data_IF_180354409176
#
_entry.id   IF_180354409176
#
_cell.length_a   1.000
_cell.length_b   1.000
_cell.length_c   1.000
_cell.angle_alpha   90.00
_cell.angle_beta   90.00
_cell.angle_gamma   90.00
#
_symmetry.space_group_name_H-M   'P 1'
#
loop_
_entity.id
_entity.type
_entity.pdbx_description
1 polymer ?
#
# COMPACT_ATOMS: atom_id res chain seq x y z
N UNK A 1 26.64 14.08 -20.43
CA UNK A 1 25.48 15.30 -20.68
C UNK A 1 24.47 15.25 -19.96
N UNK A 2 24.48 15.52 -18.69
CA UNK A 2 23.68 15.49 -17.43
C UNK A 2 22.78 16.73 -17.35
N UNK A 3 21.23 16.70 -17.05
CA UNK A 3 20.18 17.77 -16.93
C UNK A 3 19.51 16.83 -16.16
N UNK A 4 18.12 17.83 -15.45
CA UNK A 4 18.60 17.78 -13.83
C UNK A 4 17.55 17.30 -12.78
N UNK A 5 17.86 16.81 -11.76
CA UNK A 5 17.08 16.65 -10.56
C UNK A 5 16.02 18.05 -10.65
N UNK A 6 14.46 17.66 -10.98
CA UNK A 6 13.21 17.89 -10.27
C UNK A 6 12.73 18.07 -8.88
N UNK A 7 13.52 19.26 -8.47
CA UNK A 7 13.27 20.08 -7.15
C UNK A 7 11.72 19.36 -7.07
N UNK A 8 10.79 18.92 -6.19
CA UNK A 8 9.31 19.39 -5.85
C UNK A 8 9.26 20.11 -4.73
N UNK A 9 8.22 20.93 -5.41
CA UNK A 9 7.65 22.06 -4.06
C UNK A 9 7.37 22.02 -3.26
N UNK A 10 8.49 23.02 -2.30
CA UNK A 10 8.56 23.18 -1.00
C UNK A 10 7.49 23.93 -0.83
N UNK A 11 6.11 23.11 -0.53
CA UNK A 11 4.62 23.83 0.15
C UNK A 11 3.93 23.16 0.69
N UNK A 12 3.62 23.36 1.68
CA UNK A 12 2.71 23.18 2.83
C UNK A 12 2.69 21.69 3.73
N UNK A 13 3.75 22.50 4.44
CA UNK A 13 3.56 21.90 6.07
C UNK A 13 3.00 22.64 6.98
N UNK A 14 1.66 23.14 6.72
CA UNK A 14 0.65 24.01 7.45
C UNK A 14 0.39 22.20 8.84
N UNK A 15 0.91 22.37 9.64
CA UNK A 15 0.80 21.93 10.86
C UNK A 15 -0.67 21.84 11.00
N UNK A 16 -1.90 20.91 10.43
CA UNK A 16 -2.79 20.79 11.01
C UNK A 16 -2.69 20.58 12.38
N UNK A 17 -2.76 21.32 13.18
CA UNK A 17 -2.92 21.02 15.04
C UNK A 17 -3.91 20.56 15.14
N UNK A 18 -4.63 19.19 14.75
CA UNK A 18 -5.52 18.62 15.36
C UNK A 18 -5.63 17.81 16.89
N UNK A 19 -5.89 18.79 17.57
CA UNK A 19 -5.77 18.35 19.12
C UNK A 19 -6.64 17.26 19.28
N UNK A 20 -6.61 15.74 18.96
CA UNK A 20 -6.76 14.57 18.91
C UNK A 20 -6.62 14.84 20.49
N UNK A 21 -7.54 14.73 21.86
CA UNK A 21 -8.01 14.64 22.56
C UNK A 21 -6.56 13.98 23.15
N UNK A 22 -5.90 13.79 23.60
CA UNK A 22 -4.71 12.98 24.86
C UNK A 22 -5.28 12.41 26.09
N UNK A 23 -6.74 12.20 25.98
CA UNK A 23 -7.64 11.27 26.62
C UNK A 23 -7.83 9.39 26.00
N UNK A 24 -6.88 9.08 26.27
CA UNK A 24 -6.35 7.88 26.26
C UNK A 24 -4.78 7.66 26.54
N UNK A 25 -4.12 8.48 27.12
CA UNK A 25 -2.28 8.58 27.62
C UNK A 25 -2.74 7.43 28.24
N UNK A 26 -2.84 6.00 28.35
CA UNK A 26 -1.95 4.83 28.80
C UNK A 26 -1.26 4.86 28.68
N UNK A 27 -0.17 5.26 29.96
CA UNK A 27 1.34 4.87 30.07
C UNK A 27 2.29 3.64 29.28
N UNK A 28 3.33 3.80 29.10
CA UNK A 28 3.89 2.85 28.38
C UNK A 28 4.21 1.30 28.33
N UNK A 29 3.11 0.69 27.68
CA UNK A 29 2.93 -0.50 27.56
C UNK A 29 3.54 -0.57 26.43
N UNK A 30 4.51 -1.30 26.03
CA UNK A 30 5.43 -1.72 24.93
C UNK A 30 4.39 -1.54 23.74
N UNK A 31 2.82 -1.95 23.66
CA UNK A 31 1.97 -2.10 22.73
C UNK A 31 0.41 -1.46 23.04
N UNK A 32 0.61 -0.34 22.05
CA UNK A 32 -0.79 0.50 22.21
C UNK A 32 -2.27 -0.71 22.13
N UNK A 33 -3.36 -0.35 22.68
CA UNK A 33 -4.21 -1.11 22.29
C UNK A 33 -4.93 -0.88 20.41
N UNK A 34 -4.78 0.59 19.54
CA UNK A 34 -4.86 0.51 18.75
C UNK A 34 -3.94 -0.15 17.40
N UNK A 35 -2.56 -0.72 18.04
CA UNK A 35 -1.24 -1.32 17.37
C UNK A 35 -1.90 -2.61 17.54
N UNK A 36 -2.17 -3.19 18.58
CA UNK A 36 -2.78 -4.58 18.73
C UNK A 36 -4.24 -5.58 18.18
N UNK A 37 -4.90 -4.04 17.83
CA UNK A 37 -6.34 -4.44 16.87
C UNK A 37 -5.96 -4.38 15.61
N UNK A 38 -4.60 -3.57 15.18
CA UNK A 38 -4.09 -3.59 13.88
C UNK A 38 -3.69 -4.97 13.55
N UNK A 39 -3.01 -5.41 14.66
CA UNK A 39 -2.26 -6.60 14.51
C UNK A 39 -3.36 -7.93 14.44
N UNK A 40 -4.43 -7.94 14.90
CA UNK A 40 -5.47 -9.41 15.25
C UNK A 40 -6.43 -8.34 13.24
N UNK A 41 -6.60 -7.52 12.82
CA UNK A 41 -7.09 -7.41 11.66
C UNK A 41 -5.71 -7.50 10.57
N UNK A 42 -4.51 -7.83 10.74
CA UNK A 42 -3.46 -8.20 9.83
C UNK A 42 -2.81 -6.59 8.99
N UNK A 43 -3.20 -5.48 9.78
CA UNK A 43 -3.17 -4.05 9.46
C UNK A 43 -1.95 -3.61 9.44
N UNK A 44 -1.06 -4.04 10.14
CA UNK A 44 0.08 -3.70 10.48
C UNK A 44 1.26 -4.21 9.14
N UNK A 45 2.59 -3.40 9.35
CA UNK A 45 3.69 -3.67 8.90
C UNK A 45 4.00 -4.93 9.33
N UNK A 46 5.10 -5.35 8.24
CA UNK A 46 5.57 -6.74 8.77
C UNK A 46 6.72 -7.34 10.02
N UNK A 47 7.71 -5.89 10.06
CA UNK A 47 8.23 -6.42 11.02
C UNK A 47 7.64 -6.09 12.08
N UNK A 48 6.62 -4.43 12.14
CA UNK A 48 6.30 -4.43 13.63
C UNK A 48 4.65 -6.00 13.93
N UNK A 49 4.23 -6.41 13.18
CA UNK A 49 3.72 -7.54 13.10
C UNK A 49 4.48 -8.93 13.63
N UNK A 50 5.80 -8.92 13.21
CA UNK A 50 7.14 -10.07 13.89
C UNK A 50 7.01 -9.68 15.35
N UNK A 51 7.02 -8.16 15.68
CA UNK A 51 7.93 -8.00 16.48
C UNK A 51 6.62 -8.39 17.80
N UNK A 52 5.49 -8.00 17.34
CA UNK A 52 4.59 -8.97 18.17
C UNK A 52 4.15 -10.12 18.64
N UNK A 53 4.17 -11.21 17.48
CA UNK A 53 4.12 -11.96 17.46
C UNK A 53 5.22 -13.03 18.06
N UNK A 54 6.41 -12.63 18.41
CA UNK A 54 7.65 -13.16 19.06
C UNK A 54 6.87 -12.79 20.69
N UNK A 55 6.80 -11.39 20.91
CA UNK A 55 6.64 -10.89 22.20
C UNK A 55 5.17 -11.41 23.16
N UNK A 56 3.97 -12.30 22.18
CA UNK A 56 3.27 -12.59 22.17
C UNK A 56 3.59 -14.05 22.42
N UNK A 57 4.54 -15.28 22.43
CA UNK A 57 5.20 -15.94 22.99
C UNK A 57 5.61 -16.43 24.67
N UNK A 58 6.02 -14.64 24.82
CA UNK A 58 6.71 -15.52 26.26
C UNK A 58 5.82 -14.22 27.30
N UNK A 59 4.94 -13.07 26.81
CA UNK A 59 4.09 -12.53 27.14
C UNK A 59 2.78 -12.85 27.62
N UNK A 60 2.21 -13.93 28.62
CA UNK A 60 1.18 -14.07 29.09
C UNK A 60 -0.29 -12.72 29.05
N UNK A 61 0.73 -11.60 29.82
CA UNK A 61 -0.52 -10.65 29.92
C UNK A 61 -0.53 -9.81 28.61
N UNK A 62 0.21 -10.29 27.79
CA UNK A 62 -0.06 -9.78 26.38
C UNK A 62 -0.88 -10.37 25.58
N UNK A 63 -0.88 -11.84 25.49
CA UNK A 63 -1.50 -12.93 25.25
C UNK A 63 -3.33 -12.78 25.57
N UNK A 64 -3.71 -12.63 27.31
CA UNK A 64 -5.12 -12.36 27.76
C UNK A 64 -5.37 -11.04 26.82
N UNK A 65 -4.89 -9.93 26.98
CA UNK A 65 -4.86 -8.82 26.71
C UNK A 65 -5.56 -8.88 24.81
N UNK A 66 -4.85 -9.90 24.05
CA UNK A 66 -5.19 -9.89 22.79
C UNK A 66 -6.22 -10.61 22.74
N UNK A 67 -6.58 -11.98 23.65
CA UNK A 67 -7.80 -12.48 23.85
C UNK A 67 -9.08 -11.31 24.26
N UNK A 68 -8.94 -10.31 25.19
CA UNK A 68 -10.02 -10.05 25.20
C UNK A 68 -10.51 -8.18 24.20
N UNK A 69 -9.41 -8.06 23.83
CA UNK A 69 -9.47 -7.21 22.88
C UNK A 69 -10.43 -7.93 21.43
N UNK A 70 -10.19 -8.91 21.00
CA UNK A 70 -10.75 -10.36 20.15
C UNK A 70 -12.06 -10.52 20.50
N UNK A 71 -12.57 -10.65 22.09
CA UNK A 71 -13.18 -11.32 22.69
C UNK A 71 -14.94 -9.57 22.42
N UNK A 72 -14.17 -8.05 22.81
CA UNK A 72 -14.76 -7.05 22.60
C UNK A 72 -15.33 -7.22 20.99
N UNK A 73 -14.78 -7.06 20.28
CA UNK A 73 -14.75 -7.29 18.65
C UNK A 73 -16.06 -8.36 18.52
N UNK A 74 -15.90 -9.79 18.50
CA UNK A 74 -17.06 -10.37 18.68
C UNK A 74 -18.51 -9.95 19.16
N UNK A 75 -18.40 -9.87 20.26
CA UNK A 75 -19.58 -8.66 21.02
C UNK A 75 -19.73 -7.78 20.10
N UNK A 76 -19.36 -7.47 18.88
CA UNK A 76 -20.20 -5.95 18.22
C UNK A 76 -19.55 -4.90 18.68
N UNK A 77 -18.90 -4.57 19.92
CA UNK A 77 -17.91 -3.70 20.62
C UNK A 77 -16.89 -2.87 19.65
N UNK A 78 -16.82 -2.42 18.82
CA UNK A 78 -15.89 -2.11 17.45
C UNK A 78 -15.75 -0.38 17.64
N UNK A 79 -14.73 -0.07 17.87
CA UNK A 79 -14.05 1.39 17.44
C UNK A 79 -14.03 1.90 16.54
N UNK A 80 -14.55 3.30 15.76
CA UNK A 80 -14.84 4.24 14.64
C UNK A 80 -13.63 3.33 14.17
N UNK A 81 -12.37 3.88 14.70
CA UNK A 81 -10.97 3.69 14.13
C UNK A 81 -10.98 1.77 13.34
N UNK A 82 -11.60 1.01 14.36
CA UNK A 82 -11.78 -0.31 13.62
C UNK A 82 -12.77 -1.05 12.11
N UNK A 83 -13.64 0.14 12.40
CA UNK A 83 -14.49 0.13 11.30
C UNK A 83 -14.29 0.70 9.85
N UNK A 84 -13.26 1.61 10.01
CA UNK A 84 -12.89 2.70 9.16
C UNK A 84 -11.90 1.93 8.70
N UNK A 85 -11.00 1.68 9.02
CA UNK A 85 -9.42 -0.01 8.49
C UNK A 85 -10.16 -0.78 8.03
N UNK A 86 -11.36 -1.46 8.52
CA UNK A 86 -11.92 -3.27 7.77
C UNK A 86 -12.52 -2.49 6.57
N UNK A 87 -13.75 -1.76 6.87
CA UNK A 87 -14.44 -1.02 5.74
C UNK A 87 -13.28 -0.10 4.47
N UNK A 88 -12.38 0.06 4.82
CA UNK A 88 -11.61 1.39 3.77
C UNK A 88 -11.64 1.75 3.03
N UNK A 89 -12.58 2.81 4.23
CA UNK A 89 -13.67 4.01 3.98
C UNK A 89 -12.52 5.29 3.34
N UNK A 90 -10.96 5.37 3.43
CA UNK A 90 -10.25 5.65 3.22
C UNK A 90 -9.37 5.05 1.90
N UNK A 91 -9.96 4.63 1.59
CA UNK A 91 -8.86 3.78 0.29
C UNK A 91 -9.17 3.78 -1.00
N UNK A 92 -8.32 4.59 -1.88
CA UNK A 92 -7.89 4.75 -3.18
C UNK A 92 -9.26 3.56 -3.50
N UNK A 93 -9.90 3.40 -4.43
CA UNK A 93 -10.42 1.77 -5.34
C UNK A 93 -9.24 1.22 -6.35
N UNK A 94 -9.50 0.25 -6.65
CA UNK A 94 -8.46 -0.89 -7.59
C UNK A 94 -8.21 0.02 -9.11
N UNK A 95 -9.14 0.55 -9.75
CA UNK A 95 -9.10 1.37 -10.77
C UNK A 95 -8.27 2.92 -10.97
N UNK A 96 -8.60 3.57 -9.42
CA UNK A 96 -7.57 4.87 -8.98
C UNK A 96 -6.10 4.25 -9.24
N UNK A 97 -5.99 3.32 -8.44
CA UNK A 97 -4.61 2.65 -8.65
C UNK A 97 -3.97 2.36 -10.02
N UNK A 98 -4.98 1.90 -10.52
CA UNK A 98 -4.19 1.53 -11.48
C UNK A 98 -4.11 2.62 -12.76
N UNK A 99 -4.83 4.00 -12.87
CA UNK A 99 -4.54 5.13 -13.20
C UNK A 99 -3.28 5.82 -12.93
N UNK A 100 -3.18 5.73 -11.44
CA UNK A 100 -1.70 6.14 -10.96
C UNK A 100 -0.77 5.54 -11.07
N UNK A 101 -0.38 4.15 -11.32
CA UNK A 101 0.42 3.42 -11.99
C UNK A 101 0.91 3.61 -13.18
N UNK A 102 -0.13 3.92 -13.95
CA UNK A 102 0.05 4.76 -15.80
C UNK A 102 -0.01 5.51 -15.60
N UNK A 103 0.48 6.73 -14.30
CA UNK A 103 0.36 7.75 -14.41
C UNK A 103 -0.82 9.00 -15.23
N UNK A 104 -1.68 8.56 -15.15
CA UNK A 104 -3.13 9.37 -15.69
C UNK A 104 -3.51 10.34 -14.36
N UNK A 105 -3.85 9.75 -13.17
CA UNK A 105 -4.04 10.79 -12.35
C UNK A 105 -3.71 12.24 -12.64
N UNK A 106 -4.85 13.29 -12.22
CA UNK A 106 -4.40 14.27 -12.07
C UNK A 106 -3.62 14.89 -10.90
N UNK A 107 -2.80 16.04 -10.06
CA UNK A 107 -1.61 16.25 -9.68
C UNK A 107 -2.12 15.45 -8.00
N UNK A 108 -3.72 16.15 -7.55
CA UNK A 108 -4.19 16.98 -6.41
C UNK A 108 -4.43 14.86 -5.78
N UNK A 109 -4.92 14.06 -6.75
CA UNK A 109 -5.52 12.62 -6.99
C UNK A 109 -4.12 11.49 -6.80
N UNK A 110 -3.13 12.09 -7.53
CA UNK A 110 -1.88 11.27 -7.30
C UNK A 110 -1.30 11.70 -6.33
N UNK A 111 -1.07 13.03 -5.63
CA UNK A 111 -0.77 12.83 -4.31
C UNK A 111 -1.03 12.66 -2.89
N UNK A 112 -2.86 12.43 -2.96
CA UNK A 112 -3.53 11.68 -1.88
C UNK A 112 -3.21 10.25 -2.29
N UNK A 113 -2.75 9.60 -3.37
CA UNK A 113 -2.64 7.87 -3.52
C UNK A 113 -1.52 8.24 -3.21
N UNK A 114 -0.39 8.50 -3.28
CA UNK A 114 1.34 8.76 -3.00
C UNK A 114 0.80 8.80 -1.35
N UNK A 115 0.59 9.63 -0.78
CA UNK A 115 -0.06 9.92 0.56
C UNK A 115 -0.57 8.29 1.62
N UNK A 116 -1.48 8.22 0.95
CA UNK A 116 -1.96 6.87 1.42
C UNK A 116 -1.31 5.53 1.37
N UNK A 117 -0.04 5.10 0.31
CA UNK A 117 0.57 4.52 0.40
C UNK A 117 2.20 4.75 1.36
N UNK A 118 2.63 5.64 1.12
CA UNK A 118 3.66 6.28 2.13
C UNK A 118 3.42 6.85 3.73
N UNK A 119 2.64 7.42 3.71
CA UNK A 119 2.27 7.74 5.29
C UNK A 119 1.00 7.12 6.47
N UNK A 120 -0.04 7.03 5.32
CA UNK A 120 -1.20 5.97 6.10
C UNK A 120 -0.28 4.55 5.97
N UNK A 121 0.36 3.82 4.78
CA UNK A 121 0.86 2.68 4.76
C UNK A 121 -0.13 1.76 4.64
N UNK A 122 -0.91 1.87 3.79
CA UNK A 122 -2.22 1.21 3.98
C UNK A 122 -1.68 -0.57 3.45
N UNK A 123 -1.25 -1.46 4.16
CA UNK A 123 -0.98 -2.86 3.40
C UNK A 123 -1.76 -3.52 2.46
N UNK A 124 -3.04 -2.75 2.36
CA UNK A 124 -3.56 -3.92 1.04
C UNK A 124 -3.41 -2.40 -0.27
N UNK A 125 -3.43 -1.60 0.19
CA UNK A 125 -2.98 -0.69 -0.73
C UNK A 125 -1.86 -0.29 -1.74
N UNK A 126 -1.08 -1.20 -1.00
CA UNK A 126 0.33 -1.23 -1.43
C UNK A 126 0.60 -2.75 -1.97
N UNK A 127 -0.15 -3.89 -1.40
CA UNK A 127 -0.05 -4.96 -2.42
C UNK A 127 -1.28 -4.69 -3.65
N UNK A 128 -1.85 -3.60 -3.53
CA UNK A 128 -2.86 -3.61 -4.88
C UNK A 128 -1.92 -2.93 -5.82
N UNK A 129 -0.88 -1.84 -5.53
CA UNK A 129 0.13 -1.19 -6.58
C UNK A 129 1.18 -2.20 -7.03
N UNK A 130 1.72 -3.19 -5.79
CA UNK A 130 2.78 -3.69 -6.36
C UNK A 130 2.04 -4.95 -7.43
N UNK A 131 0.90 -5.34 -7.45
CA UNK A 131 0.18 -6.29 -8.65
C UNK A 131 -0.15 -5.47 -9.62
N UNK A 132 -0.31 -4.25 -9.59
CA UNK A 132 -0.55 -3.49 -10.61
C UNK A 132 0.72 -3.46 -11.60
N UNK A 133 1.91 -2.85 -10.60
CA UNK A 133 3.21 -2.49 -11.40
C UNK A 133 4.00 -3.44 -12.18
N UNK A 134 3.27 -5.35 -11.81
CA UNK A 134 4.03 -5.89 -12.21
C UNK A 134 3.28 -6.38 -13.56
N UNK A 135 1.80 -6.47 -13.17
CA UNK A 135 1.17 -6.70 -14.58
C UNK A 135 1.20 -5.50 -15.42
N UNK A 136 2.11 -3.73 -15.57
CA UNK A 136 1.97 -3.14 -16.29
C UNK A 136 3.36 -3.71 -16.98
N UNK A 137 4.46 -3.75 -16.08
CA UNK A 137 5.43 -3.97 -16.97
C UNK A 137 5.89 -5.98 -17.94
N UNK A 138 4.76 -6.45 -17.22
CA UNK A 138 4.82 -7.89 -17.87
C UNK A 138 4.06 -7.69 -19.14
N UNK A 139 3.13 -6.40 -19.35
CA UNK A 139 2.58 -5.88 -20.69
C UNK A 139 3.67 -5.09 -21.28
N UNK A 140 4.18 -4.41 -20.95
CA UNK A 140 5.27 -3.45 -21.59
C UNK A 140 6.35 -4.72 -22.29
N UNK A 141 6.82 -5.67 -21.72
CA UNK A 141 7.33 -6.75 -22.33
C UNK A 141 6.73 -7.35 -23.38
N UNK A 142 5.81 -7.65 -23.12
CA UNK A 142 5.02 -8.69 -24.09
C UNK A 142 5.21 -7.96 -25.60
N UNK A 143 4.94 -6.49 -25.51
CA UNK A 143 4.65 -5.76 -26.53
C UNK A 143 6.19 -5.27 -27.21
N UNK A 144 6.74 -5.51 -26.57
CA UNK A 144 8.80 -5.29 -27.05
C UNK A 144 8.47 -6.75 -27.81
N UNK A 145 8.38 -7.79 -27.06
CA UNK A 145 8.83 -8.86 -27.92
C UNK A 145 8.01 -9.05 -28.85
N UNK A 146 6.84 -8.69 -29.01
CA UNK A 146 5.97 -8.83 -30.48
C UNK A 146 6.10 -7.73 -31.42
N UNK A 147 6.95 -6.66 -30.93
CA UNK A 147 7.74 -5.77 -31.88
C UNK A 147 8.87 -6.44 -32.43
N UNK A 148 9.76 -6.57 -31.70
CA UNK A 148 10.98 -7.62 -32.20
C UNK A 148 10.48 -8.39 -32.84
N UNK A 149 9.55 -9.36 -32.89
CA UNK A 149 9.49 -10.79 -33.82
C UNK A 149 8.97 -9.81 -34.97
N UNK A 150 7.72 -8.99 -35.19
CA UNK A 150 7.57 -8.40 -36.32
C UNK A 150 8.51 -7.99 -37.49
N UNK A 151 9.96 -7.13 -36.38
CA UNK A 151 10.85 -7.05 -37.07
C UNK A 151 11.67 -7.98 -37.94
N UNK A 152 11.89 -8.96 -36.88
CA UNK A 152 12.88 -10.14 -37.46
C UNK A 152 12.14 -10.58 -39.01
N UNK A 153 10.60 -10.48 -38.56
CA UNK A 153 9.96 -11.68 -40.00
C UNK A 153 9.78 -10.74 -41.21
N UNK A 154 10.26 -9.04 -41.03
CA UNK A 154 10.29 -8.10 -41.88
C UNK A 154 11.18 -7.50 -42.74
N UNK A 155 12.48 -8.10 -41.97
CA UNK A 155 14.16 -8.25 -42.29
C UNK A 155 14.28 -9.75 -43.00
N UNK A 156 13.67 -10.63 -42.59
CA UNK A 156 13.55 -12.20 -43.32
C UNK A 156 12.99 -12.35 -44.42
N UNK A 157 11.67 -11.67 -44.31
CA UNK A 157 10.60 -11.91 -45.80
C UNK A 157 11.52 -11.13 -47.12
N UNK A 158 12.58 -10.13 -47.27
CA UNK A 158 13.09 -9.71 -48.19
C UNK A 158 13.92 -10.86 -48.97
N UNK A 159 14.42 -11.68 -48.15
CA UNK A 159 15.53 -12.61 -48.84
C UNK A 159 14.74 -13.86 -49.56
N UNK A 160 13.31 -14.51 -48.96
CA UNK A 160 12.89 -15.57 -49.97
C UNK A 160 12.56 -15.51 -51.29
N UNK A 161 13.83 -15.04 -52.29
CA UNK A 161 13.17 -15.40 -53.71
C UNK A 161 12.24 -16.26 -54.32
N UNK A 162 11.27 -16.21 -54.89
CA UNK A 162 10.29 -17.24 -55.07
C UNK A 162 11.34 -17.61 -55.90
N UNK A 163 11.68 -19.02 -56.31
CA UNK A 163 12.56 -19.61 -57.81
C UNK A 163 11.08 -20.37 -57.83
N UNK A 164 11.00 -19.52 -59.62
CA UNK A 164 9.75 -20.06 -60.62
C UNK A 164 10.63 -21.54 -60.91
#
# INVERSE_FOLDING_TARGET
MILPIIVGPSHFLARLNFPLSADSASSPDRFSDAELVAFLDEQLEPSRSSEIEQAVREDEKLRQRLIQLRGQDVAGLHTIGAIWRRQRLSCPDRSTLQAYVANQLDAEMADYVLFHLTEIGCRVCRANFDDLNQELARGRSAEEAATRRRRLFQTSAGHLRRQD
#
